data_IF_417865379147
#
_entry.id   IF_417865379147
#
_cell.length_a   1.000
_cell.length_b   1.000
_cell.length_c   1.000
_cell.angle_alpha   90.00
_cell.angle_beta   90.00
_cell.angle_gamma   90.00
#
_symmetry.space_group_name_H-M   'P 1'
#
loop_
_entity.id
_entity.type
_entity.pdbx_description
1 polymer ?
#
# COMPACT_ATOMS: atom_id res chain seq x y z
N UNK A 1 21.97 -44.14 -20.80
CA UNK A 1 20.30 -44.21 -20.16
C UNK A 1 19.73 -42.63 -19.99
N UNK A 2 18.27 -42.24 -20.93
CA UNK A 2 17.94 -40.76 -20.21
C UNK A 2 17.37 -40.88 -19.32
N UNK A 3 17.46 -41.15 -17.81
CA UNK A 3 16.11 -40.89 -16.55
C UNK A 3 15.61 -39.79 -16.73
N UNK A 4 14.18 -40.00 -16.84
CA UNK A 4 13.53 -38.90 -16.19
C UNK A 4 13.12 -39.23 -14.93
N UNK A 5 13.35 -38.11 -14.29
CA UNK A 5 13.31 -38.10 -12.64
C UNK A 5 11.65 -37.24 -12.12
N UNK A 6 10.36 -37.56 -12.07
CA UNK A 6 9.47 -36.98 -11.35
C UNK A 6 9.21 -36.78 -10.43
N UNK A 7 9.15 -35.55 -9.56
CA UNK A 7 9.02 -35.26 -8.60
C UNK A 7 7.42 -34.38 -8.83
N UNK A 8 6.23 -35.05 -7.41
CA UNK A 8 5.13 -34.69 -7.37
C UNK A 8 5.26 -34.03 -5.67
N UNK A 9 4.65 -33.34 -5.44
CA UNK A 9 5.06 -32.98 -3.89
C UNK A 9 3.57 -31.57 -3.49
N UNK A 10 3.53 -31.79 -2.62
CA UNK A 10 2.80 -30.85 -1.90
C UNK A 10 3.13 -30.46 -0.16
N UNK A 11 3.93 -29.44 -0.77
CA UNK A 11 5.10 -28.87 1.09
C UNK A 11 4.38 -28.05 1.85
N UNK A 12 4.59 -28.02 3.23
CA UNK A 12 3.57 -27.38 4.06
C UNK A 12 4.18 -26.03 3.73
N UNK A 13 3.19 -25.25 3.40
CA UNK A 13 3.34 -23.54 3.25
C UNK A 13 3.14 -22.75 4.61
N UNK A 14 3.79 -23.40 5.86
CA UNK A 14 4.79 -22.69 7.04
C UNK A 14 5.50 -22.12 6.93
N UNK A 15 5.76 -20.98 7.83
CA UNK A 15 7.32 -20.19 8.00
C UNK A 15 7.89 -21.45 9.29
N UNK A 16 9.11 -21.50 9.10
CA UNK A 16 9.98 -21.82 9.88
C UNK A 16 10.62 -20.79 11.30
N UNK A 17 10.53 -21.08 12.23
CA UNK A 17 10.43 -20.39 13.64
C UNK A 17 11.91 -19.92 13.54
N UNK A 18 12.56 -18.92 13.87
CA UNK A 18 13.98 -18.35 14.28
C UNK A 18 14.11 -18.71 15.90
N UNK A 19 13.09 -19.55 16.80
CA UNK A 19 13.62 -19.79 18.25
C UNK A 19 13.46 -18.47 19.18
N UNK A 20 13.09 -17.19 18.84
CA UNK A 20 12.50 -16.65 19.81
C UNK A 20 11.79 -16.83 20.31
N UNK A 21 11.12 -16.88 21.85
CA UNK A 21 9.69 -17.26 22.03
C UNK A 21 9.01 -15.84 22.20
N UNK A 22 7.79 -15.79 22.15
CA UNK A 22 6.92 -14.73 21.96
C UNK A 22 6.69 -13.52 21.08
N UNK A 23 5.70 -14.20 20.14
CA UNK A 23 4.85 -13.89 19.43
C UNK A 23 4.35 -14.96 18.34
N UNK A 24 3.20 -15.37 18.29
CA UNK A 24 2.09 -16.36 17.62
C UNK A 24 2.28 -17.86 17.69
N UNK A 25 1.61 -18.63 18.64
CA UNK A 25 0.78 -19.91 18.33
C UNK A 25 1.07 -20.87 17.10
N UNK A 26 1.17 -20.39 16.22
CA UNK A 26 1.18 -20.98 14.87
C UNK A 26 2.50 -20.87 14.26
N UNK A 27 3.83 -20.84 15.22
CA UNK A 27 4.50 -21.03 14.51
C UNK A 27 5.30 -22.19 15.65
N UNK A 28 4.85 -22.51 17.00
CA UNK A 28 5.30 -23.81 17.77
C UNK A 28 4.82 -25.11 17.13
N UNK A 29 6.61 -26.15 17.05
CA UNK A 29 6.79 -26.90 16.82
C UNK A 29 7.60 -26.88 15.66
N UNK A 30 7.66 -26.04 14.90
CA UNK A 30 8.02 -26.28 13.65
C UNK A 30 10.38 -26.15 13.83
N UNK A 31 10.56 -27.25 13.99
CA UNK A 31 12.13 -27.26 14.29
C UNK A 31 13.05 -26.49 13.33
N UNK A 32 14.26 -26.52 13.54
CA UNK A 32 15.16 -25.95 12.15
C UNK A 32 15.55 -27.19 11.71
N UNK A 33 15.64 -26.84 10.11
CA UNK A 33 15.47 -27.96 9.35
C UNK A 33 17.13 -27.80 8.74
N UNK A 34 17.90 -29.11 8.72
CA UNK A 34 19.11 -29.49 8.23
C UNK A 34 19.46 -28.40 6.38
N UNK A 35 18.55 -28.78 5.97
CA UNK A 35 18.07 -27.39 4.53
C UNK A 35 17.91 -25.79 4.99
N UNK A 36 17.33 -25.76 5.67
CA UNK A 36 17.31 -23.85 6.21
C UNK A 36 19.22 -24.01 6.43
N UNK A 37 19.27 -24.27 7.47
CA UNK A 37 20.72 -24.19 7.79
C UNK A 37 22.37 -24.01 6.15
N UNK A 38 21.82 -25.59 5.50
CA UNK A 38 22.10 -24.67 4.19
C UNK A 38 21.80 -23.85 2.85
N UNK A 39 20.92 -23.43 3.43
CA UNK A 39 20.56 -22.24 2.75
C UNK A 39 20.97 -20.87 3.10
N UNK A 40 21.55 -21.07 4.59
CA UNK A 40 21.91 -19.89 5.31
C UNK A 40 23.31 -19.71 4.80
N UNK A 41 23.85 -20.75 4.71
CA UNK A 41 25.48 -21.21 4.66
C UNK A 41 25.91 -20.49 2.78
N UNK A 42 24.43 -20.48 2.03
CA UNK A 42 24.81 -20.12 0.61
C UNK A 42 23.72 -18.73 0.58
N UNK A 43 23.86 -17.84 1.66
CA UNK A 43 23.00 -16.38 1.97
C UNK A 43 21.76 -16.12 1.20
N UNK A 44 21.00 -17.46 1.59
CA UNK A 44 19.39 -17.72 1.34
C UNK A 44 18.48 -17.65 2.26
N UNK A 45 19.20 -16.92 3.53
CA UNK A 45 18.53 -16.69 5.27
C UNK A 45 16.97 -16.32 4.84
N UNK A 46 16.64 -15.06 4.41
CA UNK A 46 15.49 -14.88 3.72
C UNK A 46 14.43 -16.30 3.40
N UNK A 47 14.67 -16.56 2.31
CA UNK A 47 13.92 -17.21 1.47
C UNK A 47 14.27 -18.90 2.19
N UNK A 48 15.02 -18.86 2.95
CA UNK A 48 15.25 -20.59 3.55
C UNK A 48 13.82 -20.35 5.01
N UNK A 49 12.87 -19.24 5.27
CA UNK A 49 11.90 -18.89 5.66
C UNK A 49 10.88 -19.99 5.96
N UNK A 50 10.82 -19.62 4.93
CA UNK A 50 9.29 -20.46 4.27
C UNK A 50 9.18 -21.76 3.25
N UNK A 51 8.88 -23.19 4.11
CA UNK A 51 8.97 -24.08 4.04
C UNK A 51 8.56 -24.82 2.55
N UNK A 52 7.76 -24.53 1.92
CA UNK A 52 8.32 -25.51 0.36
C UNK A 52 9.08 -24.78 0.08
N UNK A 53 9.76 -23.39 -0.17
CA UNK A 53 11.10 -23.26 -0.40
C UNK A 53 12.46 -24.19 -0.05
N UNK A 54 12.39 -24.36 0.94
CA UNK A 54 13.13 -25.20 1.58
C UNK A 54 12.98 -26.66 0.89
N UNK A 55 11.89 -27.18 -0.06
CA UNK A 55 11.03 -27.90 -0.57
C UNK A 55 11.83 -28.13 -2.11
N UNK A 56 11.83 -27.08 -2.87
CA UNK A 56 12.18 -26.34 -3.94
C UNK A 56 14.27 -26.43 -3.77
N UNK A 57 14.55 -25.87 -2.89
CA UNK A 57 16.20 -26.19 -2.72
C UNK A 57 16.82 -27.48 -2.24
N UNK A 58 16.14 -28.47 -1.90
CA UNK A 58 16.15 -29.56 -1.63
C UNK A 58 16.04 -30.64 -3.35
N UNK A 59 15.13 -30.16 -4.22
CA UNK A 59 14.95 -30.73 -5.21
C UNK A 59 16.26 -30.27 -6.54
N UNK A 60 16.53 -29.00 -6.26
CA UNK A 60 17.52 -28.59 -6.78
C UNK A 60 19.10 -29.18 -6.30
N UNK A 61 19.05 -29.33 -5.08
CA UNK A 61 20.72 -30.01 -4.28
C UNK A 61 20.66 -31.48 -5.09
N UNK A 62 19.11 -32.18 -4.74
CA UNK A 62 19.24 -33.27 -5.64
C UNK A 62 19.78 -33.33 -6.75
N UNK A 63 18.94 -32.45 -8.00
CA UNK A 63 19.47 -32.50 -9.36
C UNK A 63 21.07 -32.31 -9.33
N UNK A 64 21.64 -31.24 -8.74
CA UNK A 64 23.19 -31.03 -8.88
C UNK A 64 23.89 -32.45 -8.65
N UNK A 65 23.70 -32.70 -7.41
CA UNK A 65 24.71 -33.75 -6.58
C UNK A 65 24.22 -34.79 -7.55
N UNK A 66 23.14 -35.03 -8.29
CA UNK A 66 23.26 -36.62 -8.96
C UNK A 66 23.63 -36.68 -10.17
N UNK A 67 23.93 -34.69 -11.14
CA UNK A 67 23.55 -34.59 -12.05
C UNK A 67 22.65 -35.47 -13.12
N UNK A 68 21.24 -34.80 -12.88
CA UNK A 68 20.09 -35.38 -13.24
C UNK A 68 19.51 -34.35 -14.27
N UNK A 69 19.64 -34.64 -15.75
CA UNK A 69 19.42 -33.68 -16.74
C UNK A 69 18.00 -33.87 -16.99
N UNK A 70 17.20 -34.79 -16.92
CA UNK A 70 15.68 -34.84 -17.11
C UNK A 70 15.19 -35.10 -16.04
N UNK A 71 14.21 -33.73 -15.41
CA UNK A 71 13.72 -33.56 -13.87
C UNK A 71 12.29 -32.91 -14.22
N UNK A 72 11.53 -33.21 -14.03
CA UNK A 72 10.10 -33.02 -13.65
C UNK A 72 9.80 -32.67 -12.79
N UNK A 73 9.29 -31.52 -12.44
CA UNK A 73 8.79 -30.67 -10.92
C UNK A 73 7.04 -31.00 -11.03
N UNK A 74 6.51 -31.14 -10.28
CA UNK A 74 4.78 -30.80 -9.94
C UNK A 74 4.74 -30.59 -8.93
N UNK A 75 4.50 -29.20 -8.31
CA UNK A 75 4.57 -28.96 -7.21
C UNK A 75 3.13 -27.37 -6.87
N UNK A 76 2.67 -27.85 -5.20
CA UNK A 76 1.90 -27.15 -4.89
C UNK A 76 2.55 -25.94 -3.99
N UNK A 77 2.16 -24.68 -4.23
CA UNK A 77 2.71 -23.37 -3.46
C UNK A 77 2.52 -22.33 -3.95
N UNK A 78 2.11 -21.49 -2.95
CA UNK A 78 1.83 -19.67 -3.05
C UNK A 78 2.00 -19.50 -4.32
N UNK A 79 1.87 -18.76 -5.12
CA UNK A 79 1.87 -18.31 -6.52
C UNK A 79 2.96 -16.94 -5.60
N UNK A 80 2.78 -16.35 -4.77
CA UNK A 80 3.86 -15.90 -3.77
C UNK A 80 5.64 -15.91 -4.01
N UNK A 81 5.93 -16.93 -4.28
CA UNK A 81 6.84 -17.67 -4.69
C UNK A 81 7.35 -16.88 -6.06
N UNK A 82 6.36 -16.57 -7.16
CA UNK A 82 7.27 -15.88 -8.41
C UNK A 82 6.77 -14.75 -7.81
N UNK A 83 6.23 -13.92 -7.14
CA UNK A 83 6.12 -12.63 -7.56
C UNK A 83 6.86 -11.81 -5.95
N UNK A 84 6.81 -12.78 -4.88
CA UNK A 84 7.49 -12.40 -3.63
C UNK A 84 8.72 -11.50 -3.29
N UNK A 85 9.21 -10.64 -2.91
CA UNK A 85 10.50 -10.05 -2.31
C UNK A 85 11.59 -11.13 -1.65
N UNK A 86 11.07 -11.71 -1.21
CA UNK A 86 11.80 -12.70 0.09
C UNK A 86 11.82 -14.08 -0.46
N UNK A 87 11.27 -14.12 -1.42
CA UNK A 87 12.06 -15.80 -2.71
C UNK A 87 12.78 -14.85 -3.62
N UNK A 88 12.79 -13.82 -4.14
CA UNK A 88 13.94 -13.02 -5.14
C UNK A 88 15.39 -14.17 -5.34
N UNK A 89 16.05 -14.06 -4.11
CA UNK A 89 17.18 -14.31 -4.33
C UNK A 89 17.20 -15.98 -4.74
N UNK A 90 16.22 -16.80 -3.96
CA UNK A 90 16.32 -18.23 -4.77
C UNK A 90 15.74 -18.55 -5.75
N UNK A 91 14.56 -17.91 -6.46
CA UNK A 91 13.80 -17.66 -7.45
C UNK A 91 14.80 -17.76 -8.50
N UNK A 92 15.81 -16.43 -8.65
CA UNK A 92 16.54 -16.20 -9.66
C UNK A 92 17.35 -17.93 -9.44
N UNK A 93 18.08 -18.48 -9.02
CA UNK A 93 18.46 -19.63 -8.93
C UNK A 93 17.43 -20.90 -9.50
N UNK A 94 16.65 -20.96 -9.30
CA UNK A 94 15.75 -21.84 -9.49
C UNK A 94 15.48 -21.76 -10.81
N UNK A 95 14.85 -20.69 -10.98
CA UNK A 95 14.68 -20.28 -12.63
C UNK A 95 15.69 -20.45 -13.66
N UNK A 96 17.03 -20.22 -13.13
CA UNK A 96 18.26 -20.68 -14.47
C UNK A 96 18.40 -22.27 -14.54
N UNK A 97 17.73 -23.37 -13.56
CA UNK A 97 17.70 -24.45 -13.11
C UNK A 97 16.16 -25.04 -14.10
N UNK A 98 15.61 -24.47 -13.61
CA UNK A 98 13.88 -25.20 -14.13
C UNK A 98 13.02 -23.92 -15.14
N UNK A 99 12.42 -24.57 -16.44
CA UNK A 99 11.48 -23.87 -17.07
C UNK A 99 10.20 -24.07 -16.18
N UNK A 100 8.95 -23.29 -16.27
CA UNK A 100 8.19 -22.74 -16.32
C UNK A 100 7.15 -23.96 -17.32
N UNK A 101 6.10 -24.60 -17.42
CA UNK A 101 5.22 -25.13 -18.32
C UNK A 101 4.01 -25.30 -18.31
N UNK A 102 3.44 -24.53 -16.71
CA UNK A 102 2.19 -24.70 -16.83
C UNK A 102 1.73 -24.75 -15.65
N UNK A 103 0.35 -23.81 -14.69
CA UNK A 103 -0.03 -23.93 -13.64
C UNK A 103 -1.72 -24.08 -14.00
N UNK A 104 -2.39 -24.33 -12.73
CA UNK A 104 -3.31 -23.97 -12.30
C UNK A 104 -3.70 -23.33 -10.93
N UNK A 105 -4.33 -22.43 -11.03
CA UNK A 105 -4.79 -21.55 -9.34
C UNK A 105 -6.15 -21.85 -9.44
N UNK A 106 -6.37 -21.75 -7.77
CA UNK A 106 -7.42 -22.38 -6.97
C UNK A 106 -7.42 -21.89 -5.35
N UNK A 107 -8.36 -21.44 -4.71
CA UNK A 107 -8.67 -20.83 -3.77
C UNK A 107 -8.59 -21.72 -2.67
N UNK A 108 -7.59 -21.63 -1.55
CA UNK A 108 -6.92 -22.51 -0.69
C UNK A 108 -7.77 -22.66 0.30
N UNK A 109 -9.20 -21.88 0.23
CA UNK A 109 -10.19 -22.15 1.16
C UNK A 109 -10.86 -23.49 1.01
N UNK A 110 -10.90 -24.09 -0.57
CA UNK A 110 -11.30 -25.55 -0.37
C UNK A 110 -10.23 -26.89 -0.44
N UNK A 111 -8.99 -26.20 1.07
CA UNK A 111 -9.01 -27.44 1.45
C UNK A 111 -9.61 -27.15 2.81
N UNK A 112 -9.30 -28.38 3.67
CA UNK A 112 -9.58 -28.67 5.19
C UNK A 112 -8.72 -27.65 5.91
N UNK A 113 -9.02 -27.24 7.04
CA UNK A 113 -8.52 -26.44 7.95
C UNK A 113 -7.72 -24.78 7.56
N UNK A 114 -7.89 -24.75 5.96
CA UNK A 114 -7.98 -23.35 5.45
C UNK A 114 -8.97 -21.99 5.94
N UNK A 115 -9.05 -21.30 6.94
CA UNK A 115 -10.06 -20.33 7.29
C UNK A 115 -9.80 -19.02 6.49
N UNK A 116 -8.85 -18.90 5.73
CA UNK A 116 -8.41 -17.35 4.88
C UNK A 116 -8.37 -18.23 3.14
N UNK A 117 -8.99 -16.99 2.41
CA UNK A 117 -9.32 -17.35 0.89
C UNK A 117 -7.45 -16.78 0.43
N UNK A 118 -7.19 -16.93 -0.35
CA UNK A 118 -5.72 -16.88 -1.18
C UNK A 118 -5.45 -18.21 -2.18
N UNK A 119 -4.73 -17.08 -3.27
CA UNK A 119 -4.09 -18.10 -4.18
C UNK A 119 -3.35 -19.17 -4.00
N UNK A 120 -3.47 -20.47 -4.06
CA UNK A 120 -2.42 -21.81 -4.32
C UNK A 120 -2.29 -21.92 -5.63
N UNK A 121 -0.85 -22.29 -6.28
CA UNK A 121 -0.85 -22.63 -7.57
C UNK A 121 -0.38 -23.99 -7.59
N UNK A 122 -0.98 -25.02 -8.04
CA UNK A 122 -0.31 -26.56 -8.91
C UNK A 122 0.10 -25.90 -10.38
N UNK A 123 1.72 -25.99 -10.16
CA UNK A 123 2.73 -25.40 -11.23
C UNK A 123 3.27 -26.80 -11.39
N UNK A 124 3.27 -26.74 -12.62
CA UNK A 124 4.67 -28.10 -13.67
C UNK A 124 5.82 -27.51 -13.94
N UNK A 125 7.57 -27.91 -14.02
CA UNK A 125 8.44 -27.28 -14.41
C UNK A 125 8.93 -28.46 -14.71
N UNK A 126 10.05 -28.15 -15.95
CA UNK A 126 11.14 -28.79 -16.35
C UNK A 126 12.39 -28.47 -16.39
N UNK A 127 13.54 -29.93 -16.33
CA UNK A 127 14.84 -28.92 -16.20
C UNK A 127 14.89 -28.60 -17.18
N UNK A 128 16.02 -27.58 -17.78
CA UNK A 128 16.30 -26.98 -19.17
C UNK A 128 16.91 -25.91 -18.54
N UNK A 129 18.61 -25.20 -19.85
CA UNK A 129 18.71 -23.99 -19.56
C UNK A 129 17.79 -22.86 -20.54
N UNK A 130 17.62 -21.86 -19.57
CA UNK A 130 16.40 -21.23 -19.98
C UNK A 130 16.28 -19.76 -19.78
N UNK A 131 16.27 -19.15 -20.82
CA UNK A 131 16.20 -17.86 -20.72
C UNK A 131 14.82 -17.29 -19.61
N UNK A 132 15.51 -16.49 -18.60
CA UNK A 132 14.64 -16.44 -17.27
C UNK A 132 13.02 -15.89 -18.18
N UNK A 133 12.01 -16.85 -17.78
CA UNK A 133 10.90 -16.45 -17.89
C UNK A 133 10.34 -15.53 -16.54
N UNK A 134 9.59 -14.43 -16.85
CA UNK A 134 9.66 -13.51 -15.73
C UNK A 134 7.79 -13.20 -15.76
N UNK A 135 7.30 -14.26 -16.45
CA UNK A 135 5.75 -14.55 -16.66
C UNK A 135 5.11 -15.51 -16.87
N UNK A 136 4.48 -16.12 -15.75
CA UNK A 136 4.00 -17.20 -15.35
C UNK A 136 2.17 -17.56 -15.74
N UNK A 137 1.74 -18.19 -16.64
CA UNK A 137 0.27 -18.25 -17.10
C UNK A 137 -0.42 -19.38 -16.02
N UNK A 138 -1.06 -19.07 -15.12
CA UNK A 138 -2.12 -20.12 -14.52
C UNK A 138 -3.78 -19.91 -15.23
N UNK A 139 -4.09 -21.40 -14.88
CA UNK A 139 -5.48 -21.43 -15.59
C UNK A 139 -5.83 -21.24 -13.90
N UNK A 140 -7.08 -20.47 -13.69
CA UNK A 140 -7.82 -20.11 -12.48
C UNK A 140 -8.90 -21.55 -12.72
N UNK A 141 -8.86 -22.28 -11.44
CA UNK A 141 -10.04 -23.19 -10.79
C UNK A 141 -10.88 -23.11 -10.31
N UNK A 142 -12.07 -23.14 -10.03
CA UNK A 142 -13.30 -23.07 -9.10
C UNK A 142 -14.41 -24.25 -8.97
N UNK A 143 -14.95 -24.59 -7.94
CA UNK A 143 -15.52 -25.77 -8.10
C UNK A 143 -17.14 -24.61 -7.70
N UNK A 144 -17.96 -25.12 -9.12
CA UNK A 144 -19.22 -24.73 -9.04
C UNK A 144 -20.25 -25.73 -7.94
N UNK A 145 -21.65 -24.95 -8.12
CA UNK A 145 -22.19 -25.12 -7.37
C UNK A 145 -22.59 -26.75 -7.22
N UNK A 146 -22.13 -27.39 -8.35
CA UNK A 146 -22.47 -29.23 -8.37
C UNK A 146 -21.28 -29.92 -8.37
N UNK A 147 -20.09 -29.24 -7.18
CA UNK A 147 -18.91 -29.43 -6.66
C UNK A 147 -18.05 -29.94 -7.62
N UNK A 148 -18.37 -29.71 -9.44
CA UNK A 148 -17.36 -29.60 -10.31
C UNK A 148 -16.14 -28.59 -10.38
N UNK A 149 -15.05 -29.24 -11.04
CA UNK A 149 -14.04 -27.81 -10.99
C UNK A 149 -14.32 -27.64 -12.15
N UNK A 150 -14.22 -26.25 -12.41
CA UNK A 150 -14.58 -25.77 -14.28
C UNK A 150 -13.40 -24.41 -13.87
N UNK A 151 -13.13 -24.28 -15.47
CA UNK A 151 -12.16 -23.04 -15.94
C UNK A 151 -12.52 -21.58 -15.55
N UNK A 152 -12.42 -20.76 -14.94
CA UNK A 152 -13.30 -19.51 -15.05
C UNK A 152 -12.29 -18.35 -15.66
N UNK A 153 -11.20 -18.83 -15.78
CA UNK A 153 -10.00 -17.63 -16.45
C UNK A 153 -8.66 -18.18 -16.91
N UNK A 154 -7.65 -17.35 -16.82
CA UNK A 154 -6.26 -17.17 -16.66
C UNK A 154 -6.00 -15.67 -15.93
N UNK A 155 -4.80 -16.47 -15.48
CA UNK A 155 -3.98 -15.18 -14.44
C UNK A 155 -2.64 -14.96 -14.65
N UNK A 156 -1.86 -13.84 -15.29
CA UNK A 156 -0.35 -14.14 -15.31
C UNK A 156 0.32 -13.83 -14.01
N UNK A 157 1.12 -14.39 -13.13
CA UNK A 157 1.79 -13.70 -12.28
C UNK A 157 3.40 -13.28 -12.89
N UNK A 158 4.04 -12.60 -12.10
CA UNK A 158 4.78 -11.49 -12.98
C UNK A 158 5.93 -11.93 -11.90
N UNK A 159 6.79 -12.16 -12.30
CA UNK A 159 8.86 -11.62 -11.37
C UNK A 159 9.04 -10.36 -11.73
N UNK A 160 8.82 -9.43 -11.35
CA UNK A 160 9.02 -7.63 -11.45
C UNK A 160 10.67 -7.55 -11.02
N UNK A 161 11.44 -6.87 -11.63
CA UNK A 161 12.64 -6.50 -11.05
C UNK A 161 11.87 -5.26 -9.99
N UNK A 162 12.93 -4.77 -9.18
CA UNK A 162 12.65 -3.65 -8.56
C UNK A 162 12.67 -2.47 -8.98
N UNK A 163 12.79 -1.97 -10.04
CA UNK A 163 13.21 -0.61 -10.94
C UNK A 163 11.75 -0.44 -11.70
N UNK A 164 10.80 -1.94 -11.62
CA UNK A 164 9.75 -1.58 -11.93
C UNK A 164 8.57 -1.62 -11.14
N UNK A 165 8.71 -1.99 -9.92
CA UNK A 165 7.56 -2.25 -8.84
C UNK A 165 7.43 -0.26 -8.56
N UNK A 166 6.34 -0.35 -8.41
CA UNK A 166 5.55 0.92 -8.14
C UNK A 166 6.29 1.76 -6.77
N UNK A 167 6.36 0.91 -5.82
CA UNK A 167 6.73 1.06 -4.62
C UNK A 167 8.17 1.58 -4.63
N UNK A 168 9.19 1.16 -5.98
CA UNK A 168 10.56 1.97 -6.18
C UNK A 168 10.24 3.39 -7.00
N UNK A 169 8.82 3.71 -7.60
CA UNK A 169 8.90 5.09 -8.46
C UNK A 169 8.70 6.22 -7.69
N UNK A 170 8.93 6.21 -6.24
CA UNK A 170 9.04 6.93 -5.23
C UNK A 170 10.35 7.21 -4.87
N UNK A 171 10.62 8.07 -4.23
CA UNK A 171 12.37 7.99 -4.03
C UNK A 171 11.78 9.20 -2.64
N UNK A 172 12.86 8.20 -1.45
CA UNK A 172 12.92 9.44 -0.11
C UNK A 172 13.41 10.59 -0.42
N UNK A 173 12.55 11.74 -0.88
CA UNK A 173 13.63 13.55 -0.69
C UNK A 173 13.80 14.19 0.53
N UNK A 174 15.07 13.43 1.16
CA UNK A 174 15.24 13.80 2.29
C UNK A 174 16.21 15.21 1.77
N UNK A 175 15.35 15.81 1.26
CA UNK A 175 16.18 17.29 0.69
C UNK A 175 15.95 18.26 1.77
N UNK A 176 17.07 19.03 1.72
CA UNK A 176 17.31 20.52 2.47
C UNK A 176 17.61 20.12 4.29
N UNK A 177 17.32 21.04 5.02
CA UNK A 177 17.49 21.13 6.17
C UNK A 177 16.81 20.61 7.11
N UNK A 178 17.09 19.60 8.48
CA UNK A 178 16.24 18.59 9.27
C UNK A 178 15.48 19.35 10.26
N UNK A 179 14.27 18.76 10.44
CA UNK A 179 13.56 19.86 11.69
C UNK A 179 13.33 18.70 12.51
N UNK A 180 13.23 19.00 14.15
CA UNK A 180 12.51 18.37 14.89
C UNK A 180 10.87 18.21 14.35
N UNK A 181 9.98 16.84 14.72
CA UNK A 181 8.40 17.12 14.64
C UNK A 181 7.94 15.75 15.60
N UNK A 182 7.21 16.22 16.20
CA UNK A 182 6.03 14.84 16.84
C UNK A 182 5.99 13.51 15.95
N UNK A 183 5.73 12.66 16.51
CA UNK A 183 5.23 11.21 15.71
C UNK A 183 4.09 10.99 16.01
N UNK A 184 3.59 10.03 15.04
CA UNK A 184 1.91 9.81 15.12
C UNK A 184 1.96 8.55 15.48
N UNK A 185 0.81 8.08 15.79
CA UNK A 185 0.58 6.38 15.94
C UNK A 185 -0.37 6.47 15.39
N UNK A 186 -1.39 7.01 14.71
CA UNK A 186 -2.49 7.17 13.77
C UNK A 186 -2.75 8.77 13.31
N UNK A 187 -3.37 8.95 12.52
CA UNK A 187 -4.09 10.56 12.28
C UNK A 187 -4.02 11.77 13.26
N UNK A 188 -4.52 11.76 14.26
CA UNK A 188 -4.26 12.95 15.45
C UNK A 188 -3.74 12.19 16.97
N UNK A 189 -3.50 11.33 16.77
CA UNK A 189 -3.35 10.46 17.62
C UNK A 189 -1.48 10.66 18.24
N UNK A 190 -1.61 11.59 18.71
CA UNK A 190 0.60 11.58 19.02
C UNK A 190 1.23 10.43 19.59
N UNK A 191 2.16 10.27 19.24
CA UNK A 191 2.78 8.91 20.40
C UNK A 191 4.25 10.36 20.76
N UNK A 192 4.52 9.47 21.85
CA UNK A 192 5.38 9.86 22.72
C UNK A 192 7.08 9.92 22.29
N UNK A 193 7.23 10.70 20.85
CA UNK A 193 8.31 10.40 20.43
C UNK A 193 8.46 11.70 19.52
N UNK A 194 9.90 11.89 19.27
CA UNK A 194 10.28 12.99 18.58
C UNK A 194 10.84 12.44 16.59
N UNK A 195 11.09 13.23 16.21
CA UNK A 195 11.70 12.89 14.97
C UNK A 195 12.78 13.74 13.59
N UNK A 196 13.54 13.47 13.49
CA UNK A 196 14.29 14.32 12.65
C UNK A 196 13.67 14.29 11.21
N UNK A 197 13.00 15.34 10.67
CA UNK A 197 12.48 15.09 9.22
C UNK A 197 13.26 16.08 8.30
N UNK A 198 12.77 16.46 7.05
CA UNK A 198 12.51 17.53 6.07
C UNK A 198 11.90 18.50 6.34
N UNK A 199 12.37 20.22 6.50
CA UNK A 199 11.79 20.99 6.55
C UNK A 199 10.49 20.96 5.35
N UNK A 200 10.77 20.88 4.22
CA UNK A 200 10.05 20.66 3.44
C UNK A 200 9.09 19.87 3.50
N UNK A 201 9.09 19.43 4.18
CA UNK A 201 7.97 17.71 4.30
C UNK A 201 6.40 18.80 4.47
N UNK A 202 5.56 18.37 3.63
CA UNK A 202 4.38 18.57 3.43
C UNK A 202 3.22 17.24 4.21
N UNK A 203 3.87 16.57 4.63
CA UNK A 203 3.18 14.81 5.14
C UNK A 203 3.64 13.83 4.71
N UNK A 204 3.75 12.91 5.18
CA UNK A 204 4.37 11.13 4.94
C UNK A 204 3.60 10.02 4.50
N UNK A 205 4.03 9.48 3.53
CA UNK A 205 2.78 8.02 2.68
C UNK A 205 3.91 7.39 3.67
N UNK A 206 3.07 6.54 4.38
CA UNK A 206 3.16 5.13 4.56
C UNK A 206 3.10 4.04 3.49
N UNK A 207 3.92 2.73 3.28
CA UNK A 207 3.54 2.01 2.06
C UNK A 207 4.44 0.90 2.28
N UNK A 208 4.07 -0.14 3.01
CA UNK A 208 4.50 -1.11 3.65
C UNK A 208 5.47 -2.42 2.91
N UNK A 209 4.52 -2.87 1.45
CA UNK A 209 4.42 -3.54 -0.05
C UNK A 209 3.97 -3.14 -0.88
N UNK A 210 4.45 -3.79 -2.01
CA UNK A 210 4.44 -3.15 -3.75
C UNK A 210 3.03 -4.44 -4.00
N UNK A 211 2.57 -5.56 -2.92
CA UNK A 211 1.62 -6.15 -3.51
C UNK A 211 0.15 -5.65 -3.07
N UNK A 212 -0.86 -6.14 -3.66
CA UNK A 212 -2.45 -6.16 -3.44
C UNK A 212 -2.92 -6.05 -1.91
N UNK A 213 -2.19 -7.09 -1.80
CA UNK A 213 -2.53 -7.86 -0.22
C UNK A 213 -2.12 -7.10 0.86
N UNK A 214 -1.09 -6.23 1.10
CA UNK A 214 -0.99 -5.82 1.83
C UNK A 214 -1.61 -4.15 1.99
N UNK A 215 -2.59 -3.97 1.35
CA UNK A 215 -3.64 -2.93 1.29
C UNK A 215 -4.50 -3.32 2.78
N UNK A 216 -4.42 -4.36 3.26
CA UNK A 216 -5.23 -4.65 4.52
C UNK A 216 -4.62 -4.17 5.91
N UNK A 217 -3.07 -3.46 5.63
CA UNK A 217 -2.49 -3.23 6.47
C UNK A 217 -1.95 -1.71 6.50
N UNK A 218 -2.32 -1.32 5.28
CA UNK A 218 -2.80 0.01 4.55
C UNK A 218 -1.17 1.17 4.24
N UNK A 219 -1.94 1.60 3.06
CA UNK A 219 -1.49 2.81 2.52
C UNK A 219 -2.03 3.86 3.46
N UNK A 220 -1.38 4.72 4.05
CA UNK A 220 -1.73 5.94 4.46
C UNK A 220 -0.95 7.26 4.00
N UNK A 221 -1.68 8.43 4.39
CA UNK A 221 -1.10 9.66 4.31
C UNK A 221 -0.98 9.97 5.50
N UNK A 222 -0.45 10.65 6.09
CA UNK A 222 0.07 11.41 7.55
C UNK A 222 0.78 12.83 7.54
N UNK A 223 0.31 13.16 8.56
CA UNK A 223 1.28 15.05 8.88
C UNK A 223 2.55 14.89 9.89
N UNK A 224 2.57 13.84 10.11
CA UNK A 224 3.73 13.53 10.84
C UNK A 224 4.16 12.02 10.72
N UNK A 225 5.71 11.66 11.04
CA UNK A 225 5.92 10.62 10.97
C UNK A 225 5.44 9.26 11.74
N UNK A 226 5.40 8.18 11.51
CA UNK A 226 5.24 7.13 12.62
C UNK A 226 6.85 6.41 12.98
N UNK A 227 6.70 5.97 14.26
CA UNK A 227 7.94 5.56 15.13
C UNK A 227 7.61 4.17 14.36
N UNK A 228 7.15 3.07 14.27
CA UNK A 228 7.13 1.72 13.94
C UNK A 228 6.78 1.37 11.73
N UNK A 229 8.28 0.30 12.39
CA UNK A 229 8.48 -0.24 11.15
C UNK A 229 7.78 -0.50 9.40
N UNK A 230 7.46 0.72 9.39
CA UNK A 230 6.87 0.86 7.68
C UNK A 230 8.02 1.93 7.18
N UNK A 231 8.21 1.51 6.00
CA UNK A 231 8.57 2.44 5.20
C UNK A 231 7.30 3.81 4.47
N UNK A 232 8.56 4.94 5.18
CA UNK A 232 7.96 6.39 5.33
C UNK A 232 8.48 7.14 4.06
N UNK A 233 7.73 7.69 2.90
CA UNK A 233 8.06 8.66 2.07
C UNK A 233 8.03 9.56 2.18
N UNK A 234 9.01 10.50 2.55
CA UNK A 234 8.96 12.10 2.64
C UNK A 234 7.59 12.79 1.61
N UNK A 235 6.19 13.40 1.70
CA UNK A 235 5.84 14.12 0.69
C UNK A 235 6.33 15.56 0.89
N UNK A 236 7.26 15.89 -0.51
CA UNK A 236 7.08 16.93 -1.07
C UNK A 236 6.40 17.65 -2.02
N UNK A 237 6.60 19.12 -2.27
CA UNK A 237 5.94 19.59 -3.11
C UNK A 237 6.14 19.22 -4.74
N UNK A 238 7.61 18.89 -4.49
CA UNK A 238 8.13 18.14 -5.86
C UNK A 238 7.71 16.43 -6.38
N UNK A 239 7.13 15.68 -5.17
CA UNK A 239 6.59 14.23 -5.50
C UNK A 239 5.28 14.36 -5.23
N UNK A 240 4.56 15.06 -4.49
CA UNK A 240 2.78 14.60 -3.88
C UNK A 240 2.27 14.14 -5.04
N UNK A 241 2.19 14.54 -6.34
CA UNK A 241 1.69 14.11 -7.82
C UNK A 241 1.55 12.36 -7.93
N UNK A 242 3.19 12.49 -7.87
CA UNK A 242 3.73 10.60 -7.47
C UNK A 242 3.33 9.92 -6.06
N UNK A 243 2.91 10.86 -5.07
CA UNK A 243 2.66 9.86 -3.74
C UNK A 243 1.31 9.84 -3.98
N UNK A 244 0.43 10.63 -4.34
CA UNK A 244 -1.29 10.60 -5.01
C UNK A 244 -1.52 9.61 -5.95
N UNK A 245 -0.92 9.11 -6.83
CA UNK A 245 -0.79 8.74 -8.19
C UNK A 245 -0.76 6.55 -6.95
N UNK A 246 0.37 6.62 -6.36
CA UNK A 246 0.36 5.35 -5.98
C UNK A 246 -0.56 5.71 -4.72
N UNK A 247 -0.85 6.36 -4.31
CA UNK A 247 -1.64 6.15 -2.89
C UNK A 247 -3.08 5.53 -3.83
N UNK A 248 -3.55 6.60 -4.81
CA UNK A 248 -4.92 6.20 -5.16
C UNK A 248 -4.71 5.01 -5.51
N UNK A 249 -3.89 4.19 -6.46
CA UNK A 249 -3.73 3.03 -7.12
C UNK A 249 -3.88 1.76 -5.82
N UNK A 250 -2.98 2.08 -4.96
CA UNK A 250 -2.91 0.85 -3.61
C UNK A 250 -4.24 0.83 -3.17
N UNK A 251 -4.74 1.85 -2.69
CA UNK A 251 -6.14 2.10 -2.35
C UNK A 251 -7.97 1.91 -3.44
N UNK A 252 -7.38 1.95 -3.91
CA UNK A 252 -8.75 1.43 -5.09
C UNK A 252 -8.91 0.48 -5.60
N UNK A 253 -8.28 -0.70 -5.97
CA UNK A 253 -7.63 -1.48 -5.88
C UNK A 253 -8.31 -2.56 -4.98
N UNK A 254 -9.38 -3.24 -4.84
CA UNK A 254 -9.95 -4.30 -4.20
C UNK A 254 -8.95 -5.61 -3.96
N UNK A 255 -8.44 -5.85 -2.59
CA UNK A 255 -7.84 -7.30 -2.55
C UNK A 255 -9.16 -8.70 -2.63
N UNK A 256 -8.44 -9.53 -3.93
CA UNK A 256 -9.69 -10.77 -3.97
C UNK A 256 -8.26 -12.33 -4.05
N UNK A 257 -8.63 -13.17 -4.01
CA UNK A 257 -7.77 -14.64 -3.79
C UNK A 257 -7.05 -14.96 -4.64
N UNK A 258 -7.73 -13.83 -5.77
CA UNK A 258 -7.18 -14.04 -7.24
C UNK A 258 -6.01 -13.61 -7.74
N UNK A 259 -5.87 -12.05 -6.98
CA UNK A 259 -4.94 -10.59 -6.86
C UNK A 259 -3.99 -10.63 -5.84
N UNK A 260 -4.65 -11.20 -4.58
CA UNK A 260 -3.35 -10.89 -3.22
C UNK A 260 -2.25 -10.81 -3.49
N UNK A 261 -1.76 -11.58 -4.28
CA UNK A 261 0.03 -11.30 -4.58
C UNK A 261 0.31 -11.00 -5.92
N UNK A 262 -0.25 -10.05 -6.50
CA UNK A 262 -0.18 -9.17 -7.87
C UNK A 262 0.76 -8.27 -7.09
N UNK A 263 1.81 -7.59 -7.36
CA UNK A 263 2.38 -6.35 -7.89
C UNK A 263 1.80 -5.35 -8.51
N UNK A 264 1.77 -4.26 -8.16
CA UNK A 264 1.92 -2.88 -8.70
C UNK A 264 3.03 -2.53 -9.61
N UNK A 265 2.60 -2.18 -10.80
CA UNK A 265 4.15 -1.51 -11.29
C UNK A 265 3.93 -0.06 -11.79
N UNK A 266 5.10 0.49 -12.35
CA UNK A 266 5.42 1.99 -12.33
C UNK A 266 4.25 2.18 -13.97
N UNK A 267 3.39 2.50 -13.82
CA UNK A 267 2.44 3.54 -15.24
C UNK A 267 2.97 3.40 -16.02
N UNK A 268 2.47 3.49 -17.23
CA UNK A 268 2.77 3.93 -18.45
C UNK A 268 2.07 5.34 -18.50
N UNK A 269 3.48 6.24 -17.55
CA UNK A 269 3.08 7.66 -17.85
C UNK A 269 3.60 8.79 -19.43
N UNK A 270 3.48 8.04 -20.29
CA UNK A 270 3.40 8.49 -21.21
C UNK A 270 1.92 8.46 -22.00
N UNK A 271 0.99 7.79 -21.39
CA UNK A 271 -0.32 7.89 -21.95
C UNK A 271 -0.66 8.79 -21.62
N UNK A 272 -1.86 9.35 -23.15
CA UNK A 272 -2.09 10.69 -22.86
C UNK A 272 -3.56 10.71 -21.24
N UNK A 273 -4.20 9.77 -20.84
CA UNK A 273 -5.07 9.55 -20.02
C UNK A 273 -4.15 9.86 -18.54
N UNK A 274 -2.96 9.74 -18.38
CA UNK A 274 -2.27 9.64 -17.28
C UNK A 274 -2.05 10.69 -16.65
N UNK A 275 -2.68 11.84 -16.91
CA UNK A 275 -2.47 13.23 -16.43
C UNK A 275 -3.55 13.79 -16.13
N UNK A 276 -4.68 13.09 -16.63
CA UNK A 276 -6.30 13.04 -15.65
C UNK A 276 -6.50 12.51 -14.29
N UNK A 277 -5.84 11.38 -14.78
CA UNK A 277 -5.87 9.99 -13.91
C UNK A 277 -4.68 11.15 -12.29
N UNK A 278 -3.48 11.52 -12.92
CA UNK A 278 -2.81 12.10 -11.91
C UNK A 278 -3.39 13.25 -10.87
N UNK A 279 -3.97 14.18 -11.83
CA UNK A 279 -4.80 15.44 -11.14
C UNK A 279 -5.62 14.48 -10.11
N UNK A 280 -6.88 13.49 -11.24
CA UNK A 280 -7.89 13.25 -10.19
C UNK A 280 -7.73 12.37 -9.07
N UNK A 281 -6.19 12.13 -9.13
CA UNK A 281 -5.74 11.20 -7.86
C UNK A 281 -5.52 12.31 -6.52
N UNK A 282 -5.33 13.44 -7.04
CA UNK A 282 -4.93 14.49 -5.81
C UNK A 282 -6.22 14.46 -5.03
N UNK A 283 -7.44 14.57 -6.00
CA UNK A 283 -8.73 14.80 -5.26
C UNK A 283 -9.40 13.52 -4.47
N UNK A 284 -9.02 12.05 -4.64
CA UNK A 284 -9.04 11.05 -4.24
C UNK A 284 -8.39 10.71 -3.57
N UNK A 285 -7.44 11.51 -3.03
CA UNK A 285 -6.23 11.69 -1.67
C UNK A 285 -6.74 12.55 -0.99
N UNK A 286 -7.06 13.36 -0.56
CA UNK A 286 -7.60 14.43 -0.29
C UNK A 286 -8.81 14.10 0.51
N UNK A 287 -10.01 13.27 0.09
CA UNK A 287 -10.64 12.92 1.15
C UNK A 287 -10.68 11.44 1.10
N UNK A 288 -9.92 10.48 0.66
CA UNK A 288 -9.62 9.51 1.57
C UNK A 288 -9.87 9.26 3.14
N UNK A 289 -10.62 8.22 3.26
CA UNK A 289 -10.56 7.81 4.98
C UNK A 289 -8.86 7.55 5.37
N UNK A 290 -8.43 7.10 4.66
CA UNK A 290 -6.41 6.72 4.47
C UNK A 290 -6.05 7.70 4.80
N UNK A 291 -6.19 9.16 4.34
CA UNK A 291 -5.44 10.03 4.44
C UNK A 291 -5.97 10.80 6.03
N UNK A 292 -4.79 10.91 6.79
CA UNK A 292 -4.94 11.36 8.25
C UNK A 292 -4.35 13.13 8.04
N UNK A 293 -3.83 13.85 7.10
CA UNK A 293 -4.06 15.09 6.91
C UNK A 293 -4.28 15.70 8.08
N UNK A 294 -3.87 16.46 9.12
CA UNK A 294 -4.20 17.05 10.11
C UNK A 294 -3.89 18.30 10.47
N UNK A 295 -4.26 19.08 11.15
CA UNK A 295 -3.58 20.65 11.88
C UNK A 295 -3.84 20.53 13.51
N UNK A 296 -2.80 20.24 13.91
CA UNK A 296 -2.54 20.21 15.43
C UNK A 296 -2.20 21.56 16.33
N UNK A 297 -2.21 22.09 16.72
CA UNK A 297 -1.76 23.03 17.51
C UNK A 297 -1.20 22.68 18.83
N UNK A 298 -0.17 23.48 19.62
CA UNK A 298 -0.02 24.06 20.94
C UNK A 298 0.00 22.43 21.67
N UNK A 299 0.68 21.28 20.65
CA UNK A 299 1.12 20.02 21.00
C UNK A 299 2.24 20.20 22.22
N UNK A 300 2.36 19.64 23.15
CA UNK A 300 3.92 19.63 23.83
C UNK A 300 4.30 17.99 24.59
N UNK A 301 5.32 18.09 24.37
CA UNK A 301 6.25 16.86 24.21
C UNK A 301 7.84 17.29 25.31
N UNK A 302 8.13 16.73 26.05
CA UNK A 302 9.09 16.98 26.92
C UNK A 302 9.68 18.68 26.99
N UNK A 303 8.40 19.45 27.41
CA UNK A 303 8.52 21.01 27.32
C UNK A 303 8.71 21.44 26.36
N UNK A 304 8.88 20.82 24.90
CA UNK A 304 8.76 21.90 23.81
C UNK A 304 7.35 21.62 23.29
N UNK A 305 7.00 22.76 22.97
CA UNK A 305 5.38 22.61 22.13
C UNK A 305 6.20 22.70 20.34
N UNK A 306 5.04 21.92 19.80
CA UNK A 306 4.84 21.66 18.46
C UNK A 306 3.79 22.36 17.89
N UNK A 307 3.91 22.43 16.47
CA UNK A 307 2.68 22.58 15.75
C UNK A 307 2.95 22.03 14.43
N UNK A 308 1.53 20.88 14.02
CA UNK A 308 1.58 20.58 12.42
C UNK A 308 0.14 21.48 11.80
N UNK A 309 0.61 21.97 10.61
CA UNK A 309 0.31 22.81 9.92
C UNK A 309 -0.08 22.09 8.80
N UNK A 310 -1.07 22.34 8.32
CA UNK A 310 -1.97 21.33 7.21
C UNK A 310 -1.42 22.67 5.38
N UNK A 311 -0.30 22.22 5.25
CA UNK A 311 -0.21 22.60 3.72
C UNK A 311 -0.65 21.89 2.62
N UNK A 312 -1.42 20.94 2.90
CA UNK A 312 -2.40 19.91 1.85
C UNK A 312 -3.55 20.38 2.09
N UNK A 313 -3.87 21.35 2.93
CA UNK A 313 -5.28 22.27 2.47
C UNK A 313 -5.72 22.81 1.18
N UNK A 314 -6.85 22.41 0.87
CA UNK A 314 -7.27 23.20 -0.82
C UNK A 314 -8.29 24.48 -0.34
N UNK A 315 -8.22 25.06 0.73
CA UNK A 315 -8.87 26.59 0.23
C UNK A 315 -7.40 27.69 0.70
N UNK A 316 -7.67 28.20 0.05
CA UNK A 316 -6.86 29.62 0.66
C UNK A 316 -6.90 30.02 1.72
N UNK A 317 -5.72 30.72 2.08
CA UNK A 317 -5.08 31.32 3.40
C UNK A 317 -6.30 32.52 3.52
N UNK A 318 -6.62 33.24 2.73
CA UNK A 318 -7.87 34.04 2.71
C UNK A 318 -9.26 33.75 2.90
N UNK A 319 -9.82 32.69 2.39
CA UNK A 319 -10.84 31.66 2.98
C UNK A 319 -10.59 31.68 4.28
N UNK A 320 -9.53 30.66 4.24
CA UNK A 320 -9.34 30.17 6.09
C UNK A 320 -9.33 31.38 6.85
N UNK A 321 -8.84 33.05 6.72
CA UNK A 321 -8.98 34.00 7.28
C UNK A 321 -10.76 34.52 7.54
N UNK A 322 -10.89 34.42 6.55
CA UNK A 322 -12.48 35.03 6.64
C UNK A 322 -13.44 34.17 7.35
N UNK A 323 -13.45 32.68 7.19
CA UNK A 323 -14.16 31.60 7.85
C UNK A 323 -13.51 32.21 9.47
N UNK A 324 -12.70 31.87 9.98
CA UNK A 324 -12.49 32.16 10.87
C UNK A 324 -12.98 33.94 11.64
N UNK A 325 -12.75 34.94 11.01
CA UNK A 325 -13.52 36.02 10.79
C UNK A 325 -15.12 36.06 11.60
N UNK A 326 -15.42 35.55 10.60
CA UNK A 326 -17.04 35.74 10.48
C UNK A 326 -17.19 34.70 11.70
N UNK A 327 -16.73 33.50 12.10
CA UNK A 327 -17.22 32.67 13.30
C UNK A 327 -16.31 32.90 14.63
N UNK A 328 -15.96 34.04 14.69
CA UNK A 328 -15.15 34.32 16.12
C UNK A 328 -14.12 33.37 16.28
N UNK A 329 -13.82 32.92 15.25
CA UNK A 329 -12.24 31.75 15.60
C UNK A 329 -11.24 31.94 15.03
N UNK A 330 -10.71 32.17 16.33
CA UNK A 330 -9.29 33.00 15.86
C UNK A 330 -8.61 31.69 16.17
N UNK A 331 -7.59 31.77 14.33
CA UNK A 331 -6.72 30.57 14.18
C UNK A 331 -5.75 30.80 15.28
N UNK A 332 -5.42 29.28 15.78
CA UNK A 332 -4.54 29.31 16.81
C UNK A 332 -2.62 29.29 16.37
N UNK A 333 -2.45 29.63 14.79
CA UNK A 333 -1.64 28.91 14.66
C UNK A 333 -0.63 30.47 14.11
N UNK A 334 -0.99 31.36 14.79
CA UNK A 334 -0.03 32.66 13.76
C UNK A 334 1.24 32.65 14.47
N UNK A 335 1.99 31.77 14.78
CA UNK A 335 3.10 32.07 15.48
C UNK A 335 4.11 31.34 14.37
N UNK A 336 4.13 30.57 13.42
CA UNK A 336 4.66 29.80 12.70
C UNK A 336 5.20 30.84 11.25
N UNK A 337 5.69 30.81 10.76
CA UNK A 337 6.01 31.94 9.27
C UNK A 337 5.57 31.00 8.25
N UNK A 338 4.94 29.58 8.00
CA UNK A 338 4.75 29.42 7.40
C UNK A 338 2.96 29.58 6.94
N UNK A 339 2.83 29.60 7.90
CA UNK A 339 1.18 30.21 8.04
C UNK A 339 0.89 31.74 7.08
N UNK A 340 1.60 32.01 6.65
CA UNK A 340 1.87 33.68 6.59
C UNK A 340 2.06 33.45 4.58
N UNK A 341 2.44 32.07 4.25
CA UNK A 341 2.88 31.89 3.10
C UNK A 341 0.71 30.79 2.50
N UNK A 342 0.46 30.75 1.12
CA UNK A 342 -0.59 30.27 0.55
C UNK A 342 -0.14 28.83 0.76
N UNK A 343 -1.10 27.68 0.98
CA UNK A 343 -1.25 26.60 0.96
C UNK A 343 -0.72 25.83 -0.59
N UNK A 344 0.21 25.20 -0.16
CA UNK A 344 0.98 24.10 -1.88
C UNK A 344 0.26 23.52 -2.37
N UNK A 345 -1.24 22.50 -1.93
CA UNK A 345 -1.89 22.15 -2.21
C UNK A 345 -2.87 23.28 -3.14
N UNK A 346 -3.38 23.91 -2.54
CA UNK A 346 -4.37 25.46 -2.95
C UNK A 346 -3.68 25.64 -4.05
N UNK A 347 -2.42 26.74 -4.42
CA UNK A 347 -1.66 27.04 -4.90
C UNK A 347 -1.46 25.70 -6.31
N UNK A 348 -1.34 24.05 -6.23
CA UNK A 348 -1.22 23.74 -7.52
C UNK A 348 -2.82 23.43 -7.75
N UNK A 349 -3.76 23.02 -7.06
CA UNK A 349 -5.01 23.02 -7.72
C UNK A 349 -5.65 24.17 -8.61
N UNK A 350 -4.44 25.77 -8.45
CA UNK A 350 -5.31 26.59 -9.77
C UNK A 350 -4.21 26.28 -10.70
N UNK A 351 -3.62 25.47 -11.00
CA UNK A 351 -2.48 25.24 -11.74
C UNK A 351 -3.29 23.95 -13.07
N UNK A 352 -3.68 23.04 -12.16
CA UNK A 352 -4.28 21.81 -12.65
C UNK A 352 -5.19 21.60 -13.26
N UNK A 353 -5.85 21.14 -14.57
CA UNK A 353 -7.06 20.85 -14.84
C UNK A 353 -7.38 19.33 -13.86
N UNK A 354 -8.51 19.72 -13.16
CA UNK A 354 -9.39 18.46 -12.65
C UNK A 354 -11.03 17.94 -13.97
N UNK A 355 -10.85 16.79 -13.69
CA UNK A 355 -12.09 16.57 -14.00
C UNK A 355 -13.62 16.82 -13.92
N UNK A 356 -14.49 17.07 -14.28
CA UNK A 356 -15.66 17.58 -13.82
C UNK A 356 -15.86 16.88 -12.78
N UNK A 357 -16.11 15.61 -12.57
CA UNK A 357 -16.17 15.13 -11.45
C UNK A 357 -15.54 15.86 -9.75
N UNK A 358 -14.48 15.36 -10.39
CA UNK A 358 -13.11 16.11 -9.24
C UNK A 358 -13.46 17.55 -8.82
N UNK A 359 -13.86 18.54 -9.75
CA UNK A 359 -14.11 20.10 -9.38
C UNK A 359 -15.08 19.81 -8.79
N UNK A 360 -16.81 18.36 -9.24
CA UNK A 360 -17.60 19.05 -8.09
C UNK A 360 -17.83 18.44 -7.27
N UNK A 361 -16.62 17.37 -6.78
CA UNK A 361 -16.39 16.79 -5.37
C UNK A 361 -15.19 17.96 -4.65
N UNK A 362 -15.07 18.54 -5.19
CA UNK A 362 -14.16 20.14 -4.87
C UNK A 362 -14.72 21.30 -4.42
N UNK A 363 -15.77 21.21 -4.83
CA UNK A 363 -16.59 22.21 -4.86
C UNK A 363 -17.35 21.89 -3.53
N UNK A 364 -17.98 20.67 -3.70
CA UNK A 364 -19.09 20.11 -1.84
C UNK A 364 -17.98 20.34 -0.97
N UNK A 365 -17.17 19.77 -1.27
CA UNK A 365 -16.21 19.46 -0.03
C UNK A 365 -15.61 21.36 0.96
N UNK A 366 -15.76 22.30 -0.38
CA UNK A 366 -15.23 23.84 0.47
C UNK A 366 -16.44 23.94 1.06
N UNK A 367 -18.04 23.70 0.30
CA UNK A 367 -19.06 24.27 0.66
C UNK A 367 -19.28 23.72 2.60
N UNK A 368 -18.95 22.05 2.02
CA UNK A 368 -19.30 21.47 3.22
C UNK A 368 -18.26 22.19 4.74
N UNK A 369 -17.18 22.46 4.34
CA UNK A 369 -15.71 22.92 5.06
C UNK A 369 -16.48 24.43 6.06
N UNK A 370 -17.02 25.46 4.93
CA UNK A 370 -17.83 26.59 5.17
C UNK A 370 -18.63 26.74 6.17
N UNK A 371 -20.16 25.53 5.73
CA UNK A 371 -20.76 25.56 6.26
C UNK A 371 -21.09 24.21 7.96
N UNK A 372 -19.73 23.84 8.19
CA UNK A 372 -19.35 23.37 9.32
C UNK A 372 -18.91 24.23 10.51
N UNK A 373 -18.82 25.45 9.91
CA UNK A 373 -17.83 26.15 11.18
C UNK A 373 -19.33 26.32 12.52
N UNK A 374 -20.10 26.42 11.87
CA UNK A 374 -21.33 26.86 13.19
C UNK A 374 -21.31 25.45 14.15
N UNK A 375 -20.90 24.39 13.80
CA UNK A 375 -21.06 23.06 14.59
C UNK A 375 -19.56 23.27 15.21
N UNK A 376 -18.64 24.09 15.05
CA UNK A 376 -16.93 23.42 15.32
C UNK A 376 -17.03 23.68 16.83
N UNK A 377 -17.42 24.98 17.81
CA UNK A 377 -17.51 25.23 19.22
C UNK A 377 -17.94 23.83 19.46
N UNK A 378 -19.53 23.21 19.16
CA UNK A 378 -20.10 21.77 20.18
C UNK A 378 -19.48 21.13 19.60
N UNK A 379 -18.59 20.84 18.68
CA UNK A 379 -17.71 19.42 18.11
C UNK A 379 -16.60 19.15 18.81
N UNK A 380 -16.01 20.51 19.18
CA UNK A 380 -14.95 20.65 20.12
C UNK A 380 -14.52 20.33 21.40
N UNK A 381 -15.91 20.89 21.99
CA UNK A 381 -16.44 20.61 23.29
C UNK A 381 -16.04 19.14 23.73
N UNK A 382 -17.21 18.42 22.89
CA UNK A 382 -17.44 16.90 22.81
C UNK A 382 -16.14 15.97 22.82
N UNK A 383 -15.08 16.78 21.88
CA UNK A 383 -14.00 15.51 21.80
C UNK A 383 -12.74 16.68 20.87
N UNK A 384 -11.76 17.29 21.96
CA UNK A 384 -11.33 18.16 22.04
C UNK A 384 -10.28 17.89 21.35
N UNK A 385 -9.57 16.49 21.28
CA UNK A 385 -8.14 16.05 20.85
C UNK A 385 -8.70 15.94 19.23
N UNK A 386 -9.80 16.51 18.43
CA UNK A 386 -9.67 16.51 16.92
C UNK A 386 -9.21 18.14 16.37
N UNK A 387 -9.10 19.20 17.68
CA UNK A 387 -8.59 20.63 17.26
C UNK A 387 -9.69 20.98 16.13
N UNK A 388 -10.85 20.74 15.99
CA UNK A 388 -11.80 21.29 14.95
C UNK A 388 -11.89 22.61 14.52
N UNK A 389 -11.41 23.39 15.91
CA UNK A 389 -11.39 24.76 15.72
C UNK A 389 -10.37 25.31 14.76
N UNK A 390 -8.97 24.70 14.68
CA UNK A 390 -8.27 24.59 13.54
C UNK A 390 -8.51 25.18 12.12
N UNK A 391 -8.74 26.11 11.32
CA UNK A 391 -9.24 26.53 10.65
C UNK A 391 -8.90 25.82 9.15
N UNK A 392 -7.34 25.57 9.18
CA UNK A 392 -6.80 24.60 8.36
C UNK A 392 -7.34 23.06 8.80
N UNK A 393 -8.28 22.41 9.76
CA UNK A 393 -8.59 21.07 10.30
C UNK A 393 -8.45 20.49 8.84
N UNK A 394 -7.52 19.13 9.15
CA UNK A 394 -7.65 18.61 7.73
C UNK A 394 -9.17 17.63 7.93
N UNK A 395 -9.00 17.06 6.66
CA UNK A 395 -10.88 16.28 5.40
C UNK A 395 -10.64 15.39 7.34
N UNK A 396 -10.39 15.09 7.50
CA UNK A 396 -9.99 13.73 8.70
C UNK A 396 -10.58 14.19 9.47
N UNK A 397 -10.40 15.85 10.01
CA UNK A 397 -10.71 16.00 11.42
C UNK A 397 -12.36 16.76 11.13
N UNK A 398 -12.37 17.00 10.14
CA UNK A 398 -13.46 17.84 9.01
C UNK A 398 -15.03 16.42 9.22
N UNK A 399 -14.64 15.57 8.75
CA UNK A 399 -15.47 14.17 8.61
C UNK A 399 -16.10 13.86 10.02
N UNK A 400 -15.05 14.11 11.08
CA UNK A 400 -15.82 13.63 12.21
C UNK A 400 -17.01 14.18 12.71
N UNK A 401 -16.71 15.87 12.51
CA UNK A 401 -17.74 16.80 12.65
C UNK A 401 -18.69 16.46 11.72
N UNK A 402 -19.15 16.11 10.05
CA UNK A 402 -20.00 16.37 9.30
C UNK A 402 -20.68 14.52 9.84
N UNK A 403 -19.75 13.38 9.99
CA UNK A 403 -20.37 12.26 10.71
C UNK A 403 -21.66 12.67 11.90
N UNK A 404 -21.53 13.93 12.12
CA UNK A 404 -22.10 13.58 13.50
C UNK A 404 -23.42 14.78 13.19
N UNK A 405 -23.34 16.21 12.59
CA UNK A 405 -24.18 17.35 12.11
C UNK A 405 -24.68 17.49 11.00
N UNK A 406 -24.04 16.45 10.19
CA UNK A 406 -23.98 17.05 8.67
C UNK A 406 -24.13 15.46 8.07
N UNK A 407 -24.81 14.61 8.31
CA UNK A 407 -24.43 13.28 7.82
C UNK A 407 -25.50 13.10 6.45
N UNK A 408 -26.35 13.65 6.38
CA UNK A 408 -27.30 13.83 5.04
C UNK A 408 -25.79 14.50 3.95
N UNK A 409 -25.50 15.18 3.99
CA UNK A 409 -24.84 15.92 3.37
C UNK A 409 -23.26 15.10 2.84
N UNK A 410 -22.95 14.91 4.14
CA UNK A 410 -21.68 13.74 3.68
C UNK A 410 -22.17 12.60 3.25
N UNK A 411 -23.42 11.81 2.98
CA UNK A 411 -23.34 10.74 2.48
C UNK A 411 -23.69 11.48 0.70
N UNK A 412 -24.30 12.79 0.41
CA UNK A 412 -24.75 13.35 -0.82
C UNK A 412 -23.03 13.10 -1.05
N UNK A 413 -21.70 13.32 -0.57
CA UNK A 413 -20.42 13.66 -0.91
C UNK A 413 -19.70 12.48 -1.19
N UNK A 414 -19.87 10.95 -0.54
CA UNK A 414 -19.51 9.90 -0.31
C UNK A 414 -19.78 9.44 -1.94
N UNK A 415 -21.30 9.61 -1.87
CA UNK A 415 -22.16 8.94 -3.60
C UNK A 415 -20.70 9.41 -4.64
N UNK A 416 -20.74 10.61 -4.71
CA UNK A 416 -19.45 11.23 -5.56
C UNK A 416 -18.28 10.22 -5.73
N UNK A 417 -17.68 10.57 -4.30
CA UNK A 417 -16.48 10.62 -4.17
C UNK A 417 -16.42 8.83 -4.48
N UNK A 418 -17.54 8.01 -4.29
CA UNK A 418 -17.59 6.69 -4.62
C UNK A 418 -17.12 6.31 -6.83
N UNK A 419 -18.37 7.11 -7.15
CA UNK A 419 -18.26 7.57 -8.54
C UNK A 419 -16.57 7.94 -9.18
N UNK A 420 -15.36 8.27 -8.29
CA UNK A 420 -14.21 9.00 -8.58
C UNK A 420 -13.73 8.24 -8.73
N UNK A 421 -13.85 7.36 -7.26
CA UNK A 421 -13.16 5.79 -7.20
C UNK A 421 -13.26 4.51 -7.96
N UNK A 422 -14.39 4.53 -9.04
CA UNK A 422 -14.63 3.81 -10.02
C UNK A 422 -13.82 4.02 -11.29
N UNK A 423 -14.30 5.27 -11.10
CA UNK A 423 -13.31 5.67 -12.52
C UNK A 423 -12.09 5.41 -12.41
N UNK A 424 -11.54 5.98 -11.15
CA UNK A 424 -10.14 5.71 -10.94
C UNK A 424 -9.62 4.35 -11.22
N UNK A 425 -10.58 3.47 -10.76
CA UNK A 425 -10.05 1.74 -10.91
C UNK A 425 -10.44 1.36 -12.60
N UNK A 426 -10.56 1.91 -13.10
CA UNK A 426 -10.48 1.55 -14.67
C UNK A 426 -9.34 1.82 -15.25
N UNK A 427 -8.66 3.38 -14.53
CA UNK A 427 -7.62 3.85 -15.42
C UNK A 427 -6.66 3.14 -15.07
N UNK A 428 -6.34 2.54 -13.49
CA UNK A 428 -5.41 1.58 -12.76
C UNK A 428 -5.14 0.82 -14.00
N UNK A 429 -5.73 0.25 -14.29
CA UNK A 429 -5.70 -1.47 -15.18
C UNK A 429 -5.08 -0.36 -16.99
N UNK A 430 -6.10 0.30 -17.05
CA UNK A 430 -5.84 1.27 -18.86
C UNK A 430 -3.94 1.16 -18.96
N UNK A 431 -4.02 2.20 -17.74
CA UNK A 431 -2.75 2.94 -17.34
C UNK A 431 -1.31 1.47 -16.65
N UNK A 432 -2.00 0.22 -16.45
CA UNK A 432 -0.89 -0.55 -16.24
C UNK A 432 -0.37 -0.56 -15.01
N UNK A 433 -1.08 0.14 -13.78
CA UNK A 433 -0.29 -0.15 -12.38
C UNK A 433 -0.82 -1.48 -12.13
N UNK A 434 -1.86 -2.38 -12.29
CA UNK A 434 -2.06 -3.50 -12.41
C UNK A 434 -2.08 -4.16 -13.74
N UNK A 435 -1.45 -5.59 -13.82
CA UNK A 435 -1.46 -6.07 -15.66
C UNK A 435 -2.17 -7.71 -15.38
#
# INVERSE_FOLDING_TARGET
MNIIVNIITNPPFGEGSNGKQGYKKSKDGISKTKVKFMMEKENLKVSSQQLYIQFLYKILKIKTVFNLDNVIIGIFMPTLFLSGERSEKFRDIFLKNFKYESGIMFNASYFSNVSAEWGVGFSIWSSGNNKCNNEFEFKIKELNDKGKIETIGKKVVYNLRDDEKLSSWIKNTNIGKKVETITLKSAINLDSKTKMVSEKAIGFLMNDSNNVYANAQGVYILSAPVTRHLKITTITQENHKKCSSLFTARNVIKSKWTNQKDNYIIPNINNEQYKEFENDSIIYTIFSQKNGICSLRNVYLDNKQFNIINDMFFMSINEIMELANINNNEPVYYDCKRHNKERILYEELQEITLSNLSKSILNMSQSLVRESFIYRESFNEKCPKYQINNCDAGWYQIRGLLAEYMNKELREFNKMYNKLEDKLRKQIYELGFLK
#
